data_IF_429096631131
#
_entry.id   IF_429096631131
#
_cell.length_a   1.000
_cell.length_b   1.000
_cell.length_c   1.000
_cell.angle_alpha   90.00
_cell.angle_beta   90.00
_cell.angle_gamma   90.00
#
_symmetry.space_group_name_H-M   'P 1'
#
loop_
_entity.id
_entity.type
_entity.pdbx_description
1 polymer ?
#
# COMPACT_ATOMS: atom_id res chain seq x y z
N UNK A 1 3.96 -24.34 23.79
CA UNK A 1 4.37 -25.51 25.15
C UNK A 1 4.28 -24.83 26.39
N UNK A 2 3.39 -24.76 27.31
CA UNK A 2 2.92 -24.40 28.19
C UNK A 2 2.20 -24.56 29.18
N UNK A 3 2.62 -24.62 30.83
CA UNK A 3 2.79 -24.94 32.29
C UNK A 3 1.25 -24.50 32.60
N UNK A 4 0.94 -25.39 32.96
CA UNK A 4 -0.36 -24.96 33.92
C UNK A 4 0.28 -24.91 35.36
N UNK A 5 0.91 -26.12 35.61
CA UNK A 5 1.31 -26.32 37.17
C UNK A 5 2.84 -27.18 37.02
N UNK A 6 3.17 -27.18 38.39
CA UNK A 6 4.39 -27.81 39.21
C UNK A 6 4.47 -29.31 38.26
N UNK A 7 3.10 -29.53 37.92
CA UNK A 7 2.55 -31.50 37.33
C UNK A 7 1.88 -31.54 35.84
N UNK A 8 1.77 -30.36 35.50
CA UNK A 8 1.05 -30.60 33.90
C UNK A 8 1.44 -29.30 33.38
N UNK A 9 1.79 -30.34 31.96
CA UNK A 9 1.72 -29.45 30.86
C UNK A 9 1.13 -29.68 29.95
N UNK A 10 0.81 -28.80 29.07
CA UNK A 10 0.52 -28.53 27.50
C UNK A 10 0.85 -28.37 26.52
N UNK A 11 1.05 -29.25 25.61
CA UNK A 11 2.10 -29.24 24.03
C UNK A 11 1.04 -29.36 22.98
N UNK A 12 1.66 -29.12 22.12
CA UNK A 12 1.03 -29.35 20.94
C UNK A 12 1.77 -30.51 19.99
N UNK A 13 1.55 -31.79 19.80
CA UNK A 13 2.14 -32.78 19.03
C UNK A 13 1.43 -33.15 17.86
N UNK A 14 2.03 -33.72 16.64
CA UNK A 14 1.23 -34.34 15.69
C UNK A 14 -0.31 -33.53 15.44
N UNK A 15 -0.73 -32.34 15.43
CA UNK A 15 -2.41 -32.01 14.83
C UNK A 15 -2.90 -31.76 16.26
N UNK A 16 -2.29 -32.41 17.76
CA UNK A 16 -3.56 -32.43 18.83
C UNK A 16 -2.93 -31.85 19.78
N UNK A 17 -3.64 -31.16 20.49
CA UNK A 17 -3.17 -30.52 21.79
C UNK A 17 -3.44 -32.09 23.21
N UNK A 18 -2.16 -31.94 23.68
CA UNK A 18 -1.84 -33.18 24.62
C UNK A 18 -1.29 -32.41 25.39
N UNK A 19 -1.89 -33.43 27.16
CA UNK A 19 -1.54 -32.91 28.56
C UNK A 19 -0.29 -34.41 28.62
N UNK A 20 0.75 -33.67 29.29
CA UNK A 20 1.18 -34.61 30.05
C UNK A 20 1.21 -34.32 31.66
N UNK A 21 1.65 -35.45 32.41
CA UNK A 21 1.37 -35.67 33.77
C UNK A 21 3.23 -36.05 34.28
N UNK A 22 3.75 -34.98 34.87
CA UNK A 22 5.05 -35.22 34.99
C UNK A 22 5.62 -36.27 35.68
N UNK A 23 4.80 -37.06 36.51
CA UNK A 23 4.94 -37.59 37.61
C UNK A 23 4.72 -39.23 36.63
N UNK A 24 4.31 -38.84 35.86
CA UNK A 24 3.86 -40.80 35.16
C UNK A 24 4.72 -39.94 33.56
N UNK A 25 5.02 -41.77 32.58
CA UNK A 25 5.24 -41.22 31.46
C UNK A 25 4.18 -41.37 30.39
N UNK A 26 3.18 -41.06 30.72
CA UNK A 26 1.89 -41.11 30.02
C UNK A 26 1.50 -39.79 29.56
N UNK A 27 1.35 -39.98 28.06
CA UNK A 27 0.90 -38.33 27.54
C UNK A 27 -0.79 -38.92 26.93
N UNK A 28 -1.40 -37.73 26.98
CA UNK A 28 -3.32 -38.24 26.88
C UNK A 28 -3.62 -37.07 26.16
N UNK A 29 -4.62 -37.81 24.54
CA UNK A 29 -4.85 -36.41 23.93
C UNK A 29 -6.14 -35.51 25.07
N UNK A 30 -6.10 -34.36 24.95
CA UNK A 30 -7.21 -33.71 25.34
C UNK A 30 -8.12 -33.04 24.94
N UNK A 31 -9.13 -33.87 25.41
CA UNK A 31 -10.84 -33.84 24.78
C UNK A 31 -11.28 -32.29 24.96
N UNK A 32 -11.25 -31.54 24.72
CA UNK A 32 -11.52 -30.05 24.48
C UNK A 32 -12.77 -29.33 24.03
N UNK A 33 -13.70 -29.44 24.26
CA UNK A 33 -15.08 -28.51 23.49
C UNK A 33 -14.68 -27.30 23.34
N UNK A 34 -14.35 -27.10 22.18
CA UNK A 34 -13.95 -25.21 21.80
C UNK A 34 -15.64 -24.89 21.42
N UNK A 35 -16.32 -24.68 22.33
CA UNK A 35 -17.62 -23.95 21.74
C UNK A 35 -16.87 -22.75 21.25
N UNK A 36 -17.15 -22.77 19.90
CA UNK A 36 -16.95 -21.19 18.75
C UNK A 36 -17.91 -21.08 19.42
N UNK A 37 -18.12 -19.75 19.86
CA UNK A 37 -19.55 -18.79 19.96
C UNK A 37 -19.05 -18.02 18.50
N UNK A 38 -19.50 -18.10 17.42
CA UNK A 38 -19.34 -17.45 16.44
C UNK A 38 -20.46 -16.29 16.97
N UNK A 39 -19.87 -15.21 17.54
CA UNK A 39 -20.53 -13.74 17.34
C UNK A 39 -21.21 -13.85 15.74
N UNK A 40 -22.60 -13.65 15.70
CA UNK A 40 -23.11 -13.31 14.50
C UNK A 40 -22.41 -12.33 14.23
N UNK A 41 -21.20 -12.27 13.06
CA UNK A 41 -20.93 -11.10 12.40
C UNK A 41 -22.06 -10.57 12.04
N UNK A 42 -22.80 -9.43 12.67
CA UNK A 42 -23.27 -8.75 12.02
C UNK A 42 -22.94 -8.60 10.61
N UNK A 43 -23.60 -9.06 9.75
CA UNK A 43 -22.93 -8.84 8.20
C UNK A 43 -23.41 -7.34 7.61
N UNK A 44 -22.45 -6.81 8.19
CA UNK A 44 -22.42 -5.45 7.70
C UNK A 44 -22.26 -5.20 5.90
N UNK A 45 -23.02 -4.81 5.83
CA UNK A 45 -23.62 -4.74 4.45
C UNK A 45 -22.88 -3.01 4.02
N UNK A 46 -21.37 -3.76 4.14
CA UNK A 46 -20.39 -2.45 3.52
C UNK A 46 -20.41 -2.00 2.03
N UNK A 47 -21.30 -1.09 1.74
CA UNK A 47 -21.43 -0.48 0.40
C UNK A 47 -20.59 -0.10 0.15
N UNK A 48 -19.41 -0.82 -1.45
CA UNK A 48 -18.29 -0.55 -2.01
C UNK A 48 -18.40 0.82 -2.43
N UNK A 49 -17.38 2.01 -1.84
CA UNK A 49 -17.36 3.35 -2.10
C UNK A 49 -16.89 2.99 -3.50
N UNK A 50 -17.53 4.00 -4.54
CA UNK A 50 -17.31 4.62 -5.71
C UNK A 50 -15.83 5.10 -5.55
N UNK A 51 -14.94 4.79 -6.14
CA UNK A 51 -13.77 6.35 -6.47
C UNK A 51 -13.74 7.11 -7.62
N UNK A 52 -13.92 8.67 -6.73
CA UNK A 52 -13.91 9.26 -7.87
C UNK A 52 -13.24 9.83 -8.62
N UNK A 53 -13.08 10.08 -9.93
CA UNK A 53 -11.84 10.53 -10.94
C UNK A 53 -11.53 11.72 -10.76
N UNK A 54 -10.96 12.42 -10.66
CA UNK A 54 -10.57 14.29 -10.54
C UNK A 54 -9.33 15.01 -11.31
N UNK A 55 -10.10 15.85 -12.06
CA UNK A 55 -8.79 16.33 -12.86
C UNK A 55 -8.25 15.38 -14.10
N UNK A 56 -8.83 14.45 -14.32
CA UNK A 56 -8.71 13.66 -15.58
C UNK A 56 -7.78 13.79 -16.66
N UNK A 57 -6.50 13.95 -16.75
CA UNK A 57 -5.21 14.68 -17.58
C UNK A 57 -5.45 14.21 -19.24
N UNK A 58 -5.91 15.07 -20.20
CA UNK A 58 -5.80 14.77 -21.57
C UNK A 58 -4.25 14.97 -22.11
N UNK A 59 -4.46 13.36 -23.16
CA UNK A 59 -3.10 13.06 -23.75
C UNK A 59 -2.90 11.68 -23.34
N UNK A 60 -1.81 11.39 -23.99
CA UNK A 60 -1.38 9.84 -23.66
C UNK A 60 0.29 9.93 -23.22
N UNK A 61 0.57 9.38 -21.90
CA UNK A 61 2.31 9.39 -21.46
C UNK A 61 2.59 7.62 -21.67
N UNK A 62 3.65 7.61 -21.90
CA UNK A 62 4.13 6.29 -21.89
C UNK A 62 5.25 6.29 -20.48
N UNK A 63 5.43 5.41 -19.85
CA UNK A 63 6.61 5.12 -18.56
C UNK A 63 6.94 4.08 -19.15
N UNK A 64 8.17 3.88 -19.35
CA UNK A 64 9.03 2.90 -18.86
C UNK A 64 10.17 2.89 -17.98
N UNK A 65 10.22 1.66 -17.56
CA UNK A 65 11.76 1.47 -17.01
C UNK A 65 12.11 -0.40 -16.87
N UNK A 66 13.66 -0.59 -16.33
CA UNK A 66 13.80 -2.10 -16.59
C UNK A 66 13.21 -3.42 -15.79
N UNK A 67 12.86 -2.96 -14.55
CA UNK A 67 12.26 -3.31 -13.74
C UNK A 67 10.67 -2.69 -13.68
N UNK A 68 9.36 -3.48 -13.39
CA UNK A 68 8.13 -3.35 -13.49
C UNK A 68 7.85 -4.50 -11.90
N UNK A 69 7.93 -3.95 -10.81
CA UNK A 69 6.73 -4.86 -10.27
C UNK A 69 5.13 -4.26 -10.10
N UNK A 70 4.22 -5.46 -10.37
CA UNK A 70 2.88 -4.76 -10.65
C UNK A 70 2.30 -4.79 -9.42
N UNK A 71 2.40 -5.36 -8.16
CA UNK A 71 2.23 -5.38 -6.83
C UNK A 71 1.18 -6.90 -6.84
N UNK A 72 0.59 -8.30 -7.99
CA UNK A 72 0.21 -8.97 -8.18
C UNK A 72 1.49 -10.44 -7.79
N UNK A 73 1.88 -10.08 -8.91
CA UNK A 73 3.15 -11.68 -8.87
C UNK A 73 4.30 -11.04 -8.14
N UNK A 74 5.01 -12.26 -8.04
CA UNK A 74 6.12 -12.71 -6.89
C UNK A 74 7.48 -12.42 -8.19
N UNK A 75 7.15 -11.93 -8.90
CA UNK A 75 8.59 -11.69 -9.70
C UNK A 75 8.73 -10.48 -10.48
N UNK A 76 9.52 -10.18 -11.06
CA UNK A 76 9.36 -8.35 -12.05
C UNK A 76 8.78 -9.15 -13.36
N UNK A 77 8.30 -8.15 -13.73
CA UNK A 77 8.45 -7.99 -14.84
C UNK A 77 9.23 -7.11 -15.63
N UNK A 78 10.22 -7.56 -17.15
CA UNK A 78 11.36 -6.59 -17.25
C UNK A 78 10.74 -6.13 -19.08
N UNK A 79 11.41 -4.64 -19.19
CA UNK A 79 11.19 -3.91 -20.32
C UNK A 79 9.98 -3.82 -20.81
N UNK A 80 9.10 -3.29 -20.09
CA UNK A 80 7.28 -2.75 -20.03
C UNK A 80 7.39 -1.47 -20.36
N UNK A 81 6.07 -1.13 -20.82
CA UNK A 81 5.64 0.17 -21.35
C UNK A 81 4.46 0.27 -20.50
N UNK A 82 4.40 1.02 -19.87
CA UNK A 82 3.12 1.52 -19.04
C UNK A 82 2.07 2.53 -19.68
N UNK A 83 1.54 2.07 -20.75
CA UNK A 83 0.43 3.35 -21.30
C UNK A 83 -0.94 3.77 -19.82
N UNK A 84 -0.62 5.32 -20.44
CA UNK A 84 -1.21 6.16 -19.49
C UNK A 84 -2.40 6.95 -19.92
N UNK A 85 -3.67 7.17 -19.83
CA UNK A 85 -4.86 7.81 -20.34
C UNK A 85 -5.34 8.29 -19.49
N UNK A 86 -5.92 9.52 -19.39
CA UNK A 86 -7.37 9.67 -18.29
C UNK A 86 -6.62 9.51 -16.44
N UNK A 87 -4.98 9.40 -16.85
CA UNK A 87 -5.43 8.98 -14.87
C UNK A 87 -5.09 7.89 -14.65
N UNK A 88 -4.85 7.13 -15.82
CA UNK A 88 -5.05 5.30 -15.58
C UNK A 88 -4.08 4.68 -16.49
N UNK A 89 -3.93 3.55 -16.27
CA UNK A 89 -3.55 2.56 -16.91
C UNK A 89 -4.49 1.49 -17.80
N UNK A 90 -3.77 2.48 -19.64
CA UNK A 90 -4.57 2.29 -20.26
C UNK A 90 -4.56 0.50 -20.68
N UNK A 91 -2.94 -0.18 -20.54
CA UNK A 91 -2.27 -1.11 -21.09
C UNK A 91 -0.54 -0.89 -20.42
N UNK A 92 -0.07 -2.68 -20.04
CA UNK A 92 0.77 -2.84 -20.19
C UNK A 92 1.47 -3.56 -21.31
N UNK A 93 2.12 -3.47 -21.70
CA UNK A 93 3.01 -3.71 -23.62
C UNK A 93 4.67 -4.08 -23.40
N UNK A 94 5.03 -4.93 -24.14
CA UNK A 94 6.39 -4.80 -24.36
C UNK A 94 6.58 -3.38 -24.67
N UNK A 95 8.06 -3.61 -24.74
CA UNK A 95 8.54 -1.86 -24.96
C UNK A 95 8.53 -1.94 -26.63
N UNK A 96 8.65 -1.17 -26.76
CA UNK A 96 8.69 -0.50 -28.35
C UNK A 96 8.95 0.23 -28.92
N UNK A 97 9.73 0.78 -29.84
CA UNK A 97 9.25 2.72 -30.47
C UNK A 97 8.12 2.82 -30.34
N UNK A 98 7.50 4.32 -30.19
CA UNK A 98 6.44 4.38 -30.20
C UNK A 98 6.75 6.47 -30.77
N UNK A 99 6.48 6.42 -31.59
CA UNK A 99 6.76 7.72 -32.57
C UNK A 99 5.23 8.79 -32.29
N UNK A 100 5.74 9.69 -31.57
CA UNK A 100 4.43 11.02 -31.48
C UNK A 100 3.55 10.51 -29.89
N UNK A 101 4.27 9.72 -28.91
CA UNK A 101 4.01 9.49 -27.43
C UNK A 101 5.15 10.70 -27.13
N UNK A 102 4.34 10.75 -25.95
CA UNK A 102 5.42 11.49 -24.65
C UNK A 102 5.76 9.83 -23.53
N UNK A 103 6.87 9.80 -24.26
CA UNK A 103 8.03 8.14 -23.83
C UNK A 103 8.50 9.18 -22.41
N UNK A 104 8.61 8.84 -21.06
CA UNK A 104 9.68 8.91 -19.94
C UNK A 104 10.17 7.11 -19.51
N UNK A 105 11.41 7.23 -20.14
CA UNK A 105 12.23 6.56 -20.22
C UNK A 105 13.14 6.43 -18.84
N UNK A 106 13.14 5.43 -18.07
CA UNK A 106 13.65 5.75 -16.30
C UNK A 106 14.87 4.87 -16.42
N UNK A 107 15.52 4.01 -17.66
CA UNK A 107 16.68 3.16 -17.56
C UNK A 107 16.13 1.95 -16.77
N UNK A 108 17.58 2.07 -15.77
CA UNK A 108 17.44 0.64 -14.90
C UNK A 108 16.48 0.92 -13.16
N UNK A 109 16.09 2.20 -13.20
CA UNK A 109 14.98 2.00 -12.03
C UNK A 109 13.77 0.91 -12.06
N UNK A 110 13.67 0.85 -11.01
CA UNK A 110 12.17 -0.16 -10.36
C UNK A 110 10.81 0.85 -10.77
N UNK A 111 9.58 0.42 -11.20
CA UNK A 111 8.49 0.81 -10.95
C UNK A 111 7.69 0.06 -9.96
N UNK A 112 6.90 0.44 -9.03
CA UNK A 112 6.22 -0.37 -8.47
C UNK A 112 4.97 0.67 -8.31
N UNK A 113 3.26 0.06 -7.88
CA UNK A 113 2.17 0.62 -7.33
C UNK A 113 2.68 1.79 -6.31
N UNK A 114 2.09 3.08 -6.32
CA UNK A 114 2.45 3.59 -5.47
C UNK A 114 1.85 3.41 -4.05
N UNK A 115 2.24 3.81 -3.00
CA UNK A 115 2.03 3.47 -1.43
C UNK A 115 0.70 3.89 -1.17
N UNK A 116 0.33 3.15 -0.63
CA UNK A 116 -1.30 3.57 0.53
C UNK A 116 -0.97 3.31 1.99
N UNK A 117 -1.21 4.77 2.43
CA UNK A 117 -1.68 4.64 3.93
C UNK A 117 -2.93 4.62 4.30
N UNK A 118 -3.06 3.22 4.64
CA UNK A 118 -4.66 2.84 5.31
C UNK A 118 -5.07 3.35 6.27
N UNK A 119 -4.50 3.65 6.99
CA UNK A 119 -5.10 4.89 8.14
C UNK A 119 -4.05 5.33 8.34
N UNK A 120 -3.61 6.68 7.94
CA UNK A 120 -2.87 7.88 7.97
C UNK A 120 -2.71 8.56 8.93
N UNK A 121 -1.73 8.93 9.72
CA UNK A 121 -1.46 9.92 10.90
C UNK A 121 -1.28 11.15 10.40
N UNK A 122 -1.91 12.19 10.11
CA UNK A 122 -1.89 13.53 9.21
C UNK A 122 -1.82 14.71 10.68
N UNK A 123 -1.13 15.32 10.38
CA UNK A 123 -1.36 16.94 11.44
C UNK A 123 -2.42 17.70 11.02
N UNK A 124 -2.86 18.31 12.51
CA UNK A 124 -4.10 18.84 12.72
C UNK A 124 -3.94 20.45 11.85
N UNK A 125 -2.85 20.61 11.52
CA UNK A 125 -2.30 21.79 10.60
C UNK A 125 -2.53 21.07 9.23
N UNK A 126 -3.05 20.89 8.37
CA UNK A 126 -2.63 19.97 7.29
C UNK A 126 -2.84 20.92 6.15
N UNK A 127 -1.68 22.02 5.57
CA UNK A 127 -2.30 22.82 4.46
C UNK A 127 -1.53 21.91 3.33
N UNK A 128 -1.78 22.70 1.87
CA UNK A 128 -1.69 21.99 0.91
C UNK A 128 -0.02 21.43 0.70
N UNK A 129 0.72 22.44 1.19
CA UNK A 129 2.23 22.28 0.88
C UNK A 129 2.65 20.59 1.42
N UNK A 130 1.86 20.07 2.19
CA UNK A 130 2.17 18.52 2.22
C UNK A 130 1.96 17.76 1.51
N UNK A 131 1.04 17.78 0.80
CA UNK A 131 0.80 17.28 -0.45
C UNK A 131 2.16 16.52 -1.39
N UNK A 132 2.82 17.75 -2.02
CA UNK A 132 4.15 17.39 -2.42
C UNK A 132 5.12 16.62 -1.84
N UNK A 133 5.56 16.64 -0.33
CA UNK A 133 6.01 16.28 0.49
C UNK A 133 5.62 14.75 0.33
N UNK A 134 4.65 14.32 0.39
CA UNK A 134 4.14 12.83 0.82
C UNK A 134 4.63 12.23 0.02
N UNK A 135 4.13 12.85 -1.62
CA UNK A 135 4.21 12.04 -2.83
C UNK A 135 6.08 12.18 -3.08
N UNK A 136 6.84 12.69 -2.28
CA UNK A 136 8.59 12.82 -2.45
C UNK A 136 9.01 11.23 -1.71
N UNK A 137 7.94 10.67 -0.86
CA UNK A 137 7.92 9.69 0.55
C UNK A 137 7.18 8.53 -1.05
N UNK A 138 6.76 8.61 -1.82
CA UNK A 138 5.79 7.48 -2.33
C UNK A 138 4.50 7.24 -2.11
N UNK A 139 3.96 7.93 -0.98
CA UNK A 139 2.45 7.92 -0.68
C UNK A 139 1.62 8.32 -1.53
N UNK A 140 1.37 7.72 -2.42
CA UNK A 140 0.07 8.25 -3.72
C UNK A 140 -1.31 8.12 -3.02
N UNK A 141 -1.61 7.61 -2.23
CA UNK A 141 -3.11 7.09 -1.63
C UNK A 141 -2.82 7.71 0.29
N UNK A 142 -3.60 8.12 1.06
CA UNK A 142 -4.36 8.46 2.17
C UNK A 142 -5.61 8.11 2.54
N UNK A 143 -5.59 7.12 3.74
CA UNK A 143 -7.13 6.99 3.90
C UNK A 143 -6.58 7.80 5.54
N UNK A 144 -7.61 9.23 6.14
CA UNK A 144 -7.88 9.71 7.11
C UNK A 144 -9.06 10.42 7.20
N UNK A 145 -9.24 10.50 8.91
CA UNK A 145 -10.40 11.38 9.16
C UNK A 145 -9.77 12.83 9.09
N UNK A 146 -9.99 14.07 8.53
CA UNK A 146 -9.88 15.37 8.29
C UNK A 146 -11.03 16.27 7.92
N UNK A 147 -11.00 17.32 8.66
CA UNK A 147 -12.19 18.42 8.09
C UNK A 147 -11.83 18.99 6.69
N UNK A 148 -11.03 19.08 6.26
CA UNK A 148 -10.36 19.54 4.94
C UNK A 148 -10.13 18.39 4.03
N UNK A 149 -10.72 17.16 3.72
CA UNK A 149 -10.53 16.35 3.26
C UNK A 149 -10.94 16.42 1.83
N UNK A 150 -11.97 16.48 1.61
CA UNK A 150 -12.82 16.80 0.28
C UNK A 150 -12.03 18.10 -0.29
N UNK A 151 -11.75 19.54 0.50
CA UNK A 151 -10.95 20.55 -0.48
C UNK A 151 -9.19 19.59 -0.58
N UNK A 152 -8.67 19.24 0.12
CA UNK A 152 -7.71 18.65 -0.21
C UNK A 152 -7.66 17.61 -1.11
N UNK A 153 -8.30 17.15 -1.35
CA UNK A 153 -8.18 15.80 -2.39
C UNK A 153 -8.41 16.27 -3.86
N UNK A 154 -9.39 17.53 -4.04
CA UNK A 154 -9.42 18.33 -4.84
C UNK A 154 -8.48 19.28 -5.09
N UNK A 155 -7.76 19.51 -4.55
CA UNK A 155 -6.18 20.44 -4.82
C UNK A 155 -5.66 20.16 -5.22
N UNK A 156 -5.05 18.31 -4.60
CA UNK A 156 -3.68 17.66 -4.66
C UNK A 156 -4.31 16.65 -5.68
N UNK A 157 -5.93 16.72 -6.35
CA UNK A 157 -5.81 15.90 -8.15
C UNK A 157 -4.91 16.68 -8.90
N UNK A 158 -4.62 18.06 -8.83
CA UNK A 158 -4.39 19.00 -9.47
C UNK A 158 -2.75 19.37 -9.97
N UNK A 159 -2.62 19.66 -11.27
CA UNK A 159 -0.95 19.77 -11.41
C UNK A 159 -0.53 20.58 -10.29
N UNK A 160 -1.03 22.01 -10.16
CA UNK A 160 -0.29 23.00 -9.22
C UNK A 160 0.68 22.78 -8.08
N UNK A 161 -0.50 21.80 -7.05
CA UNK A 161 -0.28 21.38 -5.85
C UNK A 161 -0.44 20.13 -5.52
N UNK A 162 0.04 18.78 -6.28
CA UNK A 162 -0.22 17.71 -6.65
C UNK A 162 0.35 16.79 -5.49
N UNK A 163 -0.85 15.77 -4.59
CA UNK A 163 -0.34 15.51 -3.71
C UNK A 163 -1.16 14.19 -3.97
N UNK A 164 -0.98 12.92 -2.46
CA UNK A 164 -1.97 12.21 -2.44
C UNK A 164 -3.56 12.25 -2.73
N UNK A 165 -4.15 11.01 -3.31
CA UNK A 165 -5.51 10.75 -3.42
C UNK A 165 -5.51 10.71 -1.72
N UNK A 166 -6.75 11.80 -1.44
CA UNK A 166 -6.84 11.99 0.10
C UNK A 166 -8.66 10.86 0.25
N UNK A 167 -8.56 9.32 0.98
CA UNK A 167 -10.00 8.84 1.23
C UNK A 167 -10.39 9.28 2.21
N UNK A 168 -11.31 9.74 2.46
CA UNK A 168 -12.13 9.94 4.05
C UNK A 168 -12.37 8.78 4.81
N UNK A 169 -11.94 8.36 5.58
CA UNK A 169 -12.29 7.38 6.22
C UNK A 169 -13.86 7.15 6.62
N UNK A 170 -14.58 8.07 6.67
CA UNK A 170 -15.99 7.87 7.11
C UNK A 170 -16.51 7.68 6.05
N UNK A 171 -16.05 6.93 5.17
CA UNK A 171 -16.60 6.15 3.71
C UNK A 171 -16.10 5.19 3.31
N UNK A 172 -14.53 5.32 3.67
CA UNK A 172 -13.11 4.82 2.99
C UNK A 172 -12.84 3.73 4.32
N UNK A 173 -13.56 2.94 5.10
CA UNK A 173 -13.80 2.27 6.35
C UNK A 173 -12.91 0.83 6.12
N UNK A 174 -11.88 0.89 6.58
CA UNK A 174 -11.05 -0.49 6.67
C UNK A 174 -12.04 -1.99 6.97
N UNK A 175 -11.83 -2.72 6.05
CA UNK A 175 -12.44 -4.19 6.34
C UNK A 175 -11.79 -5.49 7.90
N UNK A 176 -12.49 -6.13 8.06
CA UNK A 176 -12.21 -7.32 8.34
C UNK A 176 -11.26 -7.43 6.60
N UNK A 177 -10.02 -7.77 6.69
CA UNK A 177 -9.11 -8.30 5.72
C UNK A 177 -9.91 -9.38 5.58
N UNK A 178 -10.60 -10.16 4.30
CA UNK A 178 -10.69 -11.37 4.46
C UNK A 178 -9.66 -12.16 4.19
N UNK A 179 -9.75 -13.53 4.61
CA UNK A 179 -8.80 -14.43 4.86
C UNK A 179 -8.16 -14.46 3.46
N UNK A 180 -7.06 -14.11 3.03
CA UNK A 180 -6.79 -14.03 1.55
C UNK A 180 -6.53 -16.15 1.43
N UNK A 181 -7.04 -16.15 -0.02
CA UNK A 181 -6.83 -17.41 -0.80
C UNK A 181 -5.76 -18.16 -1.10
N UNK A 182 -4.51 -16.83 -0.10
CA UNK A 182 -3.59 -17.51 -0.74
C UNK A 182 -2.35 -17.47 0.87
N UNK A 183 -1.68 -18.62 0.77
CA UNK A 183 -0.85 -18.38 2.08
C UNK A 183 -0.20 -16.67 2.03
N UNK A 184 -0.22 -16.34 2.45
CA UNK A 184 0.25 -14.29 2.50
C UNK A 184 -0.91 -14.25 3.69
N UNK A 185 -0.02 -13.24 4.98
CA UNK A 185 0.29 -12.58 5.98
C UNK A 185 -0.91 -11.06 5.42
N UNK A 186 -2.22 -11.25 5.83
CA UNK A 186 -3.41 -10.14 5.70
C UNK A 186 -2.89 -8.93 5.81
N UNK A 187 -1.42 -8.69 6.12
CA UNK A 187 -1.28 -7.40 6.73
C UNK A 187 -1.14 -6.16 5.75
N UNK A 188 -1.42 -5.00 6.51
CA UNK A 188 -1.95 -4.06 5.90
C UNK A 188 -1.31 -2.57 6.55
N UNK A 189 -0.16 -1.99 6.05
CA UNK A 189 0.42 -0.46 6.21
C UNK A 189 -0.18 -0.19 6.60
N UNK A 190 0.35 1.07 7.92
CA UNK A 190 -0.99 2.13 8.85
C UNK A 190 0.43 2.99 9.46
N UNK A 191 0.23 4.49 9.54
CA UNK A 191 0.97 4.99 10.09
C UNK A 191 0.52 5.64 11.69
N UNK A 192 -0.85 5.29 11.82
CA UNK A 192 -1.93 5.74 13.14
C UNK A 192 -0.80 4.71 14.14
N UNK A 193 -0.67 3.54 13.85
CA UNK A 193 -0.24 2.39 14.74
C UNK A 193 1.11 3.00 14.90
N UNK A 194 1.95 3.27 14.36
CA UNK A 194 3.49 3.49 15.30
C UNK A 194 3.65 5.37 15.85
N UNK A 195 2.54 6.11 15.92
CA UNK A 195 2.51 7.41 16.50
C UNK A 195 3.71 8.07 15.49
N UNK A 196 3.70 8.20 14.24
CA UNK A 196 4.86 8.93 13.72
C UNK A 196 3.66 9.45 12.99
N UNK A 197 4.07 10.56 12.11
CA UNK A 197 3.02 11.14 10.63
C UNK A 197 3.47 10.48 9.62
N UNK A 198 2.71 10.37 8.59
CA UNK A 198 2.57 9.57 7.44
C UNK A 198 3.77 10.07 7.01
N UNK A 199 4.26 8.78 5.98
CA UNK A 199 5.82 9.21 5.50
C UNK A 199 6.84 8.94 6.06
N UNK A 200 6.73 9.74 7.39
CA UNK A 200 8.27 9.43 8.47
C UNK A 200 7.60 7.77 8.84
N UNK A 201 7.20 7.54 8.90
CA UNK A 201 6.38 6.04 9.74
C UNK A 201 6.75 4.93 8.48
N UNK A 202 7.20 5.24 7.36
CA UNK A 202 6.89 4.01 6.60
C UNK A 202 8.61 3.30 6.81
N UNK A 203 9.19 3.92 7.04
CA UNK A 203 11.20 3.22 7.15
C UNK A 203 10.96 2.30 8.71
N UNK A 204 9.38 2.85 9.41
CA UNK A 204 9.82 2.26 10.74
C UNK A 204 9.03 0.73 10.72
N UNK A 205 7.65 1.20 9.20
CA UNK A 205 6.63 -0.22 9.44
C UNK A 205 7.86 -0.79 8.40
N UNK A 206 8.43 -0.76 7.71
CA UNK A 206 9.23 -1.68 6.82
C UNK A 206 9.67 -2.40 7.91
N UNK A 207 10.46 -2.12 8.61
CA UNK A 207 11.87 -2.41 9.79
C UNK A 207 10.77 -3.57 10.69
N UNK A 208 9.41 -2.63 11.05
CA UNK A 208 8.87 -3.70 12.10
C UNK A 208 8.57 -4.87 11.44
N UNK A 209 8.12 -4.65 9.89
CA UNK A 209 7.04 -5.93 9.04
C UNK A 209 8.11 -6.66 8.93
N UNK A 210 9.71 -6.64 8.58
CA UNK A 210 10.89 -7.58 9.12
C UNK A 210 11.32 -8.17 9.95
N UNK A 211 10.72 -7.05 11.37
CA UNK A 211 11.45 -7.97 12.61
C UNK A 211 10.35 -8.77 12.86
N UNK A 212 9.18 -8.84 12.45
CA UNK A 212 8.19 -9.43 13.03
C UNK A 212 8.02 -10.73 11.66
N UNK A 213 8.98 -11.08 10.48
CA UNK A 213 9.54 -12.21 9.60
C UNK A 213 8.63 -11.82 8.71
N UNK A 214 8.16 -10.93 7.41
CA UNK A 214 7.45 -10.44 7.23
C UNK A 214 8.76 -10.16 5.55
N UNK A 215 8.53 -11.08 4.14
CA UNK A 215 9.46 -10.87 3.43
C UNK A 215 9.37 -9.33 2.82
N UNK A 216 10.15 -8.88 1.72
CA UNK A 216 9.88 -7.76 1.36
C UNK A 216 8.68 -7.92 -0.01
N UNK A 217 8.40 -8.92 -0.18
CA UNK A 217 7.45 -9.11 -1.29
C UNK A 217 5.65 -8.95 0.03
N UNK A 218 5.98 -9.43 0.73
CA UNK A 218 4.60 -9.25 1.62
C UNK A 218 4.15 -7.96 2.37
N UNK A 219 5.66 -7.51 2.40
CA UNK A 219 5.69 -6.28 3.04
C UNK A 219 5.27 -5.36 1.68
N UNK A 220 5.46 -5.35 0.66
CA UNK A 220 5.13 -4.53 -0.84
C UNK A 220 3.70 -3.90 -0.79
N UNK A 221 3.23 -5.81 -0.93
CA UNK A 221 1.83 -6.10 -1.06
C UNK A 221 0.89 -5.87 -0.11
N UNK A 222 1.41 -5.21 1.03
CA UNK A 222 0.68 -4.37 2.64
C UNK A 222 0.94 -3.09 1.97
N UNK A 223 1.51 -2.32 1.57
CA UNK A 223 1.25 -0.77 1.67
C UNK A 223 0.80 -1.09 0.18
N UNK A 224 0.09 -1.60 -0.76
CA UNK A 224 -0.44 -1.66 -2.06
C UNK A 224 -1.44 -2.51 -2.44
N UNK A 225 -1.92 -3.67 -2.79
CA UNK A 225 -3.10 -4.64 -3.46
C UNK A 225 -3.79 -5.02 -1.77
N UNK A 226 -2.40 -4.90 -0.92
CA UNK A 226 -3.86 -5.41 0.72
C UNK A 226 -4.27 -4.14 1.35
N UNK A 227 -3.68 -3.30 0.98
CA UNK A 227 -4.45 -1.87 1.48
C UNK A 227 -5.33 -1.60 0.51
N UNK A 228 -5.72 -1.56 -0.42
CA UNK A 228 -6.66 -1.51 -1.67
C UNK A 228 -7.87 -2.38 -1.09
N UNK A 229 -7.69 -3.73 -1.26
CA UNK A 229 -8.19 -4.89 -0.74
C UNK A 229 -8.91 -4.08 0.61
N UNK A 230 -8.59 -4.04 1.36
CA UNK A 230 -9.36 -3.67 3.08
C UNK A 230 -9.95 -2.71 2.73
N UNK A 231 -9.51 -1.32 1.98
CA UNK A 231 -10.60 -0.44 1.60
C UNK A 231 -11.43 -0.49 0.78
N UNK A 232 -11.77 -1.98 0.22
CA UNK A 232 -12.63 -2.23 -1.09
C UNK A 232 -12.35 -1.49 -2.12
N UNK A 233 -11.11 -0.82 -2.67
CA UNK A 233 -10.93 -0.04 -3.96
C UNK A 233 -10.29 -0.77 -5.03
N UNK A 234 -10.30 -2.14 -4.51
CA UNK A 234 -10.18 -3.08 -5.91
C UNK A 234 -10.81 -3.58 -7.10
N UNK A 235 -10.18 -3.39 -8.03
CA UNK A 235 -9.05 -3.19 -8.42
C UNK A 235 -8.55 -1.76 -9.08
N UNK A 236 -9.33 -0.98 -8.37
CA UNK A 236 -8.76 0.42 -8.91
C UNK A 236 -7.35 0.89 -8.40
N UNK A 237 -7.06 0.80 -7.58
CA UNK A 237 -5.74 1.23 -6.49
C UNK A 237 -4.66 0.07 -5.92
N UNK A 238 -3.37 0.48 -6.09
CA UNK A 238 -2.62 -0.26 -4.88
C UNK A 238 -1.84 -1.63 -6.61
N UNK A 239 -1.77 -1.50 -7.21
CA UNK A 239 -1.81 -2.67 -9.04
C UNK A 239 -1.53 -1.30 -9.67
N UNK A 240 -0.36 -2.35 -10.62
CA UNK A 240 -0.35 -2.21 -12.06
C UNK A 240 -1.02 -2.64 -12.95
N UNK A 241 -2.11 -2.35 -13.15
CA UNK A 241 -3.08 -3.27 -14.29
C UNK A 241 -3.99 -2.65 -15.23
N UNK A 242 -4.32 -2.87 -16.23
CA UNK A 242 -5.07 -2.07 -16.89
C UNK A 242 -6.66 -1.99 -16.43
N UNK A 243 -6.98 -0.65 -16.62
CA UNK A 243 -7.92 0.22 -15.93
C UNK A 243 -7.82 0.79 -14.26
N UNK A 244 -6.61 -0.01 -13.85
CA UNK A 244 -6.89 0.59 -12.28
C UNK A 244 -5.90 1.98 -12.20
N UNK A 245 -5.87 3.40 -10.99
CA UNK A 245 -4.97 4.36 -11.18
C UNK A 245 -3.82 4.26 -11.59
N UNK A 246 -3.04 4.92 -12.47
CA UNK A 246 -1.53 5.21 -12.74
C UNK A 246 -1.32 6.26 -11.55
N UNK A 247 -1.07 5.86 -10.52
CA UNK A 247 -0.30 6.03 -9.42
C UNK A 247 0.84 4.75 -9.15
N UNK A 248 1.90 5.51 -9.41
CA UNK A 248 3.03 4.92 -9.27
C UNK A 248 4.86 5.67 -9.00
N UNK A 249 5.12 4.78 -8.30
CA UNK A 249 6.71 5.34 -7.85
C UNK A 249 7.50 4.61 -8.62
N UNK A 250 8.94 5.36 -8.70
CA UNK A 250 9.89 4.80 -9.89
C UNK A 250 10.98 5.07 -8.66
N UNK A 251 11.69 3.90 -8.24
CA UNK A 251 12.81 3.93 -7.43
C UNK A 251 14.46 3.62 -7.84
N UNK A 252 15.15 4.29 -7.17
CA UNK A 252 16.28 3.29 -7.29
C UNK A 252 16.59 2.34 -6.23
N UNK A 253 17.30 1.55 -6.73
CA UNK A 253 17.60 -0.39 -5.92
C UNK A 253 16.39 -1.35 -6.35
N UNK A 254 16.64 -2.28 -5.20
CA UNK A 254 15.87 -3.39 -5.65
C UNK A 254 15.04 -3.49 -4.32
N UNK A 255 13.30 -3.31 -4.53
CA UNK A 255 12.72 -3.51 -3.78
C UNK A 255 12.52 -5.43 -3.08
N UNK A 256 12.64 -6.09 -3.96
CA UNK A 256 12.21 -7.08 -4.00
C UNK A 256 13.09 -7.94 -3.14
N UNK A 257 14.19 -7.40 -3.06
CA UNK A 257 15.52 -7.81 -2.72
C UNK A 257 15.68 -7.32 -1.22
N UNK A 258 15.36 -5.91 -1.48
CA UNK A 258 15.68 -5.14 -0.44
C UNK A 258 14.75 -4.16 0.17
N UNK A 259 13.70 -4.25 0.91
CA UNK A 259 12.38 -3.22 1.23
C UNK A 259 12.73 -2.06 1.46
N UNK A 260 13.90 -1.41 1.75
CA UNK A 260 13.94 0.05 2.38
C UNK A 260 14.39 0.67 0.94
N UNK A 261 14.84 -0.10 -0.73
CA UNK A 261 15.18 0.53 -1.42
C UNK A 261 13.74 1.35 -2.03
N UNK A 262 12.10 0.98 -0.97
CA UNK A 262 10.80 1.97 -1.43
C UNK A 262 11.35 3.27 -1.08
N UNK A 263 12.17 3.58 0.19
CA UNK A 263 12.79 4.65 0.46
C UNK A 263 13.37 5.88 -0.99
N UNK A 264 13.72 4.75 -1.38
CA UNK A 264 14.56 5.71 -2.90
C UNK A 264 14.08 6.08 -3.87
N UNK A 265 12.90 7.12 -3.63
CA UNK A 265 12.08 7.54 -4.83
C UNK A 265 12.74 8.59 -5.28
N UNK A 266 12.43 8.70 -6.90
CA UNK A 266 13.42 8.99 -7.62
C UNK A 266 12.54 10.34 -8.72
N UNK A 267 10.97 9.64 -8.53
CA UNK A 267 10.11 10.30 -9.38
C UNK A 267 8.52 9.30 -8.97
N UNK A 268 7.28 9.59 -9.32
CA UNK A 268 5.97 9.53 -9.26
C UNK A 268 5.53 10.10 -10.29
N UNK A 269 4.45 8.83 -10.49
CA UNK A 269 3.49 9.48 -11.17
C UNK A 269 2.02 9.02 -10.37
N UNK A 270 1.32 10.31 -10.20
CA UNK A 270 0.22 10.16 -9.88
C UNK A 270 -1.29 11.20 -10.64
N UNK A 271 -2.27 10.26 -10.35
CA UNK A 271 -3.37 10.70 -11.15
C UNK A 271 -2.63 10.37 -13.02
N UNK A 272 -1.95 10.12 -13.19
CA UNK A 272 -1.20 9.61 -14.61
C UNK A 272 -0.69 10.89 -15.01
N UNK A 273 0.11 11.90 -13.91
CA UNK A 273 0.80 12.60 -14.15
C UNK A 273 2.50 12.37 -13.42
N UNK A 274 3.41 12.59 -14.56
CA UNK A 274 4.64 12.63 -14.29
C UNK A 274 4.93 14.12 -13.29
N UNK A 275 5.87 13.22 -12.13
CA UNK A 275 6.39 14.64 -11.61
C UNK A 275 8.04 14.00 -10.58
N UNK A 276 8.83 14.40 -11.17
CA UNK A 276 10.07 14.12 -10.49
C UNK A 276 10.29 14.71 -8.73
N UNK A 277 10.88 14.06 -7.81
CA UNK A 277 11.11 14.65 -6.41
C UNK A 277 11.68 15.73 -6.89
N UNK A 278 12.63 16.07 -7.72
CA UNK A 278 12.81 17.69 -7.02
C UNK A 278 12.07 18.42 -7.81
N UNK A 279 11.03 18.57 -8.52
CA UNK A 279 10.09 19.17 -9.21
C UNK A 279 8.49 19.12 -7.89
N UNK A 280 8.35 17.95 -7.56
CA UNK A 280 7.78 18.27 -6.04
C UNK A 280 8.39 19.01 -5.10
N UNK A 281 9.45 18.99 -4.51
CA UNK A 281 10.23 20.15 -3.39
C UNK A 281 10.27 21.19 -3.76
N UNK A 282 10.35 22.20 -5.48
CA UNK A 282 10.18 22.96 -5.91
C UNK A 282 8.60 23.79 -5.59
N UNK A 283 7.50 22.39 -5.76
CA UNK A 283 6.50 23.03 -5.03
C UNK A 283 5.96 23.00 -3.88
N UNK A 284 6.85 22.35 -2.94
CA UNK A 284 6.27 22.08 -1.76
C UNK A 284 7.09 23.91 -1.47
N UNK A 285 7.53 24.02 -1.59
CA UNK A 285 8.38 25.67 -0.95
C UNK A 285 7.82 26.52 -1.67
N UNK A 286 7.34 26.63 -3.03
CA UNK A 286 6.50 27.56 -3.44
C UNK A 286 5.04 27.83 -3.14
N UNK A 287 4.11 26.93 -2.67
CA UNK A 287 3.08 26.72 -2.35
C UNK A 287 3.49 27.18 -0.51
N UNK A 288 4.36 27.01 0.35
CA UNK A 288 4.36 27.48 1.47
C UNK A 288 4.59 29.53 1.59
N UNK A 289 5.15 29.78 0.28
CA UNK A 289 5.42 31.21 0.03
C UNK A 289 3.73 31.66 -0.23
N UNK A 290 3.19 31.56 -0.46
CA UNK A 290 1.44 31.87 -1.12
C UNK A 290 0.60 32.12 0.44
N UNK A 291 0.81 31.53 1.78
CA UNK A 291 0.23 31.81 2.73
C UNK A 291 0.38 32.88 3.35
#
# INVERSE_FOLDING_TARGET
MSWLDRHRMYYSANGQIRQRLFNSWTSSPLNFRATLQQEAQAAVSRVRPTLAWLDEPEGSLVIHASRLFDGIDDIYQYNKDILIEGGRIAGIEEHKDRPGSIVIDLGDLTILPGLIDADARLPATLVPSHGPDLLTMGVTTVVASHSDAARLNELWSGKQIPGPRFLDAAVWQTGHTPSPELDVTAAVVTSRSTGLPTGQALSTEFRAMQLAGLTPLQTLRGMGVNAAAALLADPYLGRIATGAAADLILVDGDPLATVHDVLNVVAVVRNGRFHSVSGLLDRAKSAESVE
#
